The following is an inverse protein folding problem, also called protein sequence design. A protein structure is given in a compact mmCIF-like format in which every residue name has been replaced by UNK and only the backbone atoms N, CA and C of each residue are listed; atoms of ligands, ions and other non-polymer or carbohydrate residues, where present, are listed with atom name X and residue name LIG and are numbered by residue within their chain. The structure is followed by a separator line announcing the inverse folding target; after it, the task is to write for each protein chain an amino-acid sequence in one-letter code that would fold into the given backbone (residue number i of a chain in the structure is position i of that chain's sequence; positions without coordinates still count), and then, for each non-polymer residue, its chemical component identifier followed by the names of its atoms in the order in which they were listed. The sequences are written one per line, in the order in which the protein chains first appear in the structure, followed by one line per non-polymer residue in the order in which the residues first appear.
data_IF_734742054925
#
_entry.id   IF_734742054925
#
_cell.length_a   1.000
_cell.length_b   1.000
_cell.length_c   1.000
_cell.angle_alpha   90.00
_cell.angle_beta   90.00
_cell.angle_gamma   90.00
#
_symmetry.space_group_name_H-M   'P 1'
#
loop_
_entity.id
_entity.type
_entity.pdbx_description
1 polymer ?
#
# COMPACT_ATOMS: atom_id res chain seq x y z
N UNK A 1 6.75 33.26 -8.59
CA UNK A 1 5.70 33.36 -7.71
C UNK A 1 5.70 31.94 -7.39
N UNK A 2 5.65 31.62 -6.09
CA UNK A 2 5.19 30.33 -5.76
C UNK A 2 4.04 30.19 -5.39
N UNK A 3 3.03 29.05 -6.32
CA UNK A 3 1.68 29.21 -6.13
C UNK A 3 1.30 28.77 -4.91
N UNK A 4 0.70 29.72 -4.24
CA UNK A 4 0.30 29.04 -2.85
C UNK A 4 -0.48 27.71 -3.60
N UNK A 5 -0.44 26.85 -2.23
CA UNK A 5 -1.06 25.20 -2.60
C UNK A 5 -2.28 25.51 -2.01
N UNK A 6 -3.31 25.49 -2.49
CA UNK A 6 -5.40 25.32 -2.39
C UNK A 6 -5.34 23.65 -2.99
N UNK A 7 -5.83 23.07 -1.97
CA UNK A 7 -6.55 22.05 -1.75
C UNK A 7 -7.87 22.07 -1.32
N UNK A 8 -8.84 23.19 -1.16
CA UNK A 8 -9.89 23.34 -1.23
C UNK A 8 -10.63 22.88 -2.17
N UNK A 9 -10.51 22.37 -3.35
CA UNK A 9 -11.30 21.82 -4.39
C UNK A 9 -11.15 20.14 -4.37
N UNK A 10 -10.29 19.58 -3.56
CA UNK A 10 -9.85 18.70 -4.06
C UNK A 10 -11.15 17.85 -2.92
N UNK A 11 -11.31 16.51 -3.59
CA UNK A 11 -12.44 15.89 -2.56
C UNK A 11 -12.06 14.74 -1.57
N UNK A 12 -11.11 13.71 -2.56
CA UNK A 12 -10.39 12.66 -1.85
C UNK A 12 -9.01 13.18 -1.56
N UNK A 13 -8.72 12.71 -0.17
CA UNK A 13 -7.34 12.05 -0.03
C UNK A 13 -7.06 10.80 0.46
N UNK A 14 -5.66 10.72 -0.19
CA UNK A 14 -5.14 9.66 -0.06
C UNK A 14 -4.29 9.49 1.11
N UNK A 15 -3.77 9.12 2.00
CA UNK A 15 -2.70 9.08 2.51
C UNK A 15 -1.66 7.55 2.81
N UNK A 16 -0.75 7.86 2.91
CA UNK A 16 0.43 6.64 3.60
C UNK A 16 0.44 6.83 4.92
N UNK A 17 0.51 5.75 5.34
CA UNK A 17 0.65 5.51 6.75
C UNK A 17 1.97 5.70 7.64
N UNK A 18 2.90 4.69 7.22
CA UNK A 18 4.38 4.68 8.01
C UNK A 18 4.84 6.12 6.96
N UNK A 19 5.73 7.14 8.86
CA UNK A 19 6.43 8.55 8.30
C UNK A 19 5.29 9.15 7.99
N UNK A 20 3.99 8.89 7.95
CA UNK A 20 2.76 9.91 7.90
C UNK A 20 2.18 10.02 8.85
N UNK A 21 1.64 9.00 9.22
CA UNK A 21 0.97 9.31 10.62
C UNK A 21 1.69 8.65 11.74
N UNK A 22 2.66 7.06 11.57
CA UNK A 22 3.01 7.03 12.65
C UNK A 22 4.17 6.44 12.51
N UNK A 23 5.13 6.13 13.06
CA UNK A 23 7.29 5.35 12.53
C UNK A 23 7.05 4.16 13.74
N UNK A 24 7.30 3.22 13.06
CA UNK A 24 7.55 2.18 13.90
C UNK A 24 6.27 0.58 13.39
N UNK A 25 6.56 -0.68 13.07
CA UNK A 25 5.52 -1.16 13.35
C UNK A 25 5.67 -2.16 14.76
N UNK A 26 6.39 -2.37 15.54
CA UNK A 26 6.10 -2.96 16.63
C UNK A 26 5.62 -1.97 18.09
N UNK A 27 6.37 -1.30 17.60
CA UNK A 27 6.38 0.25 18.78
C UNK A 27 5.57 1.43 18.48
N UNK A 28 4.53 1.48 17.66
CA UNK A 28 4.43 2.54 16.41
C UNK A 28 4.16 4.22 17.54
N UNK A 29 4.83 4.86 17.13
CA UNK A 29 5.37 6.26 18.06
C UNK A 29 3.89 6.92 17.15
N UNK A 30 2.86 7.73 17.04
CA UNK A 30 2.72 8.89 16.58
C UNK A 30 3.16 10.03 16.29
N UNK A 31 3.04 10.81 14.83
CA UNK A 31 3.50 11.83 14.47
C UNK A 31 2.76 12.51 13.93
N UNK A 32 1.66 12.28 13.63
CA UNK A 32 0.56 12.92 12.93
C UNK A 32 -1.02 12.46 12.99
N UNK A 33 -2.06 13.05 12.08
CA UNK A 33 -3.31 13.12 11.30
C UNK A 33 -4.24 13.03 12.55
N UNK A 34 -4.26 13.44 13.54
CA UNK A 34 -5.49 13.66 13.94
C UNK A 34 -6.60 14.60 13.85
N UNK A 35 -5.57 15.70 13.35
CA UNK A 35 -5.78 17.09 13.06
C UNK A 35 -6.75 16.82 11.77
N UNK A 36 -6.00 16.92 10.76
CA UNK A 36 -6.14 16.54 9.25
C UNK A 36 -7.52 15.16 9.18
N UNK A 37 -7.58 14.48 10.01
CA UNK A 37 -8.81 13.60 9.70
C UNK A 37 -10.12 14.46 10.19
N UNK A 38 -9.60 14.94 10.92
CA UNK A 38 -11.49 15.83 11.68
C UNK A 38 -11.43 16.56 10.84
N UNK A 39 -10.36 17.40 10.49
CA UNK A 39 -10.60 18.71 9.47
C UNK A 39 -11.22 18.41 8.44
N UNK A 40 -10.71 17.56 7.38
CA UNK A 40 -11.05 16.63 6.44
C UNK A 40 -13.06 15.96 6.70
N UNK A 41 -13.44 15.49 8.09
CA UNK A 41 -14.35 14.85 8.17
C UNK A 41 -15.17 16.48 8.08
N UNK A 42 -15.31 17.75 8.68
CA UNK A 42 -16.11 18.42 9.00
C UNK A 42 -16.10 19.27 7.66
N UNK A 43 -15.40 18.99 6.42
CA UNK A 43 -15.31 19.39 5.51
C UNK A 43 -16.38 18.45 4.55
N UNK A 44 -16.83 17.44 4.63
CA UNK A 44 -17.64 16.21 4.18
C UNK A 44 -16.13 15.76 2.65
N UNK A 45 -15.60 15.13 3.19
CA UNK A 45 -14.08 15.19 2.26
C UNK A 45 -13.92 13.72 2.98
N UNK A 46 -13.32 13.13 1.50
CA UNK A 46 -13.18 11.63 1.61
C UNK A 46 -11.91 11.03 2.17
N UNK A 47 -11.48 10.52 2.59
CA UNK A 47 -9.95 9.81 3.06
C UNK A 47 -10.24 8.10 3.08
N UNK A 48 -8.93 7.86 2.46
CA UNK A 48 -8.28 6.61 2.25
C UNK A 48 -6.94 6.39 2.78
N UNK A 49 -6.60 5.25 3.61
CA UNK A 49 -5.30 4.91 3.70
C UNK A 49 -4.44 3.76 2.53
N UNK A 50 -3.81 4.54 2.10
CA UNK A 50 -2.83 3.20 1.14
C UNK A 50 -1.47 2.98 1.91
N UNK A 51 -1.47 2.02 2.02
CA UNK A 51 -0.52 1.43 2.49
C UNK A 51 0.08 -0.02 1.47
N UNK A 52 1.37 -0.40 1.45
CA UNK A 52 2.19 -1.22 0.64
C UNK A 52 2.25 -2.62 2.11
N UNK A 53 1.73 -2.58 2.90
CA UNK A 53 1.95 -3.40 3.82
C UNK A 53 0.73 -4.53 3.75
N UNK A 54 1.80 -5.87 3.69
CA UNK A 54 1.09 -7.38 3.46
C UNK A 54 1.24 -7.93 4.49
N UNK A 55 1.62 -7.70 5.80
CA UNK A 55 1.80 -8.67 6.61
C UNK A 55 0.84 -8.54 7.89
N UNK A 56 0.02 -7.37 7.90
CA UNK A 56 -1.09 -7.24 8.21
C UNK A 56 -2.15 -7.13 8.02
N UNK A 57 -3.40 -7.98 8.74
CA UNK A 57 -4.66 -7.44 8.08
C UNK A 57 -4.92 -6.17 8.31
N UNK A 58 -6.08 -5.67 7.80
CA UNK A 58 -7.04 -4.22 7.90
C UNK A 58 -7.66 -3.88 9.14
N UNK A 59 -7.72 -4.90 10.00
CA UNK A 59 -8.38 -4.83 11.60
C UNK A 59 -6.92 -5.04 12.37
N UNK A 60 -5.94 -5.65 12.06
CA UNK A 60 -4.79 -5.17 12.75
C UNK A 60 -4.41 -3.85 12.60
N UNK A 61 -4.01 -3.10 11.63
CA UNK A 61 -4.04 -1.77 11.05
C UNK A 61 -4.98 -0.92 11.91
N UNK A 62 -6.48 -0.74 12.04
CA UNK A 62 -6.99 -0.62 12.23
C UNK A 62 -7.30 -0.03 13.95
N UNK A 63 -6.74 -1.57 14.76
CA UNK A 63 -6.79 -1.22 15.66
C UNK A 63 -5.39 -0.58 16.54
N UNK A 64 -4.84 -0.73 15.75
CA UNK A 64 -3.40 0.09 15.69
C UNK A 64 -3.47 2.14 15.51
N UNK A 65 -4.00 1.76 14.77
CA UNK A 65 -4.58 3.75 14.76
C UNK A 65 -5.64 4.26 15.75
N UNK A 66 -6.56 3.15 15.70
CA UNK A 66 -7.50 3.66 17.19
C UNK A 66 -6.78 3.62 18.98
N UNK A 67 -5.20 2.87 18.95
CA UNK A 67 -4.41 2.91 19.98
C UNK A 67 -3.71 4.26 20.07
N UNK A 68 -3.41 4.81 18.60
CA UNK A 68 -2.81 6.15 18.17
C UNK A 68 -3.62 7.15 18.27
N UNK A 69 -4.72 7.13 18.96
CA UNK A 69 -5.90 8.35 18.95
C UNK A 69 -5.97 9.13 17.82
N UNK A 70 -5.88 7.99 16.40
CA UNK A 70 -6.09 8.30 14.87
C UNK A 70 -7.72 7.68 14.75
N UNK A 71 -8.74 8.93 14.38
CA UNK A 71 -10.07 8.14 14.15
C UNK A 71 -10.24 7.81 12.54
N UNK A 72 -9.71 6.69 12.39
CA UNK A 72 -10.07 6.04 10.88
C UNK A 72 -11.18 4.74 11.23
N UNK A 73 -11.64 4.99 10.22
CA UNK A 73 -12.98 3.65 10.44
C UNK A 73 -11.63 2.38 9.68
N UNK A 74 -12.94 1.05 8.98
CA UNK A 74 -11.78 -0.35 8.44
C UNK A 74 -11.83 0.15 7.11
N UNK A 75 -12.91 0.36 6.67
CA UNK A 75 -13.47 0.72 5.25
C UNK A 75 -12.18 1.69 4.23
N UNK A 76 -11.68 2.94 5.45
CA UNK A 76 -10.97 3.22 5.08
C UNK A 76 -9.61 3.50 5.09
N UNK A 77 -9.16 1.90 5.09
CA UNK A 77 -8.00 1.00 5.70
C UNK A 77 -7.72 0.37 3.93
N UNK A 78 -6.97 0.84 3.06
CA UNK A 78 -6.24 -0.26 2.01
C UNK A 78 -5.41 -0.12 2.30
N UNK A 79 -4.79 -1.98 2.48
CA UNK A 79 -3.52 -2.67 2.56
C UNK A 79 -3.26 -3.49 1.09
N UNK A 80 -1.99 -3.07 0.92
CA UNK A 80 -1.90 -4.44 -0.68
C UNK A 80 -2.56 -5.77 -0.46
N UNK A 81 -2.12 -5.94 0.74
CA UNK A 81 -2.92 -7.35 1.06
C UNK A 81 -4.33 -7.28 0.95
N UNK A 82 -5.11 -6.51 1.30
CA UNK A 82 -6.64 -6.17 1.10
C UNK A 82 -7.04 -6.04 -0.69
N UNK A 83 -6.02 -4.91 -1.18
CA UNK A 83 -5.98 -5.03 -2.48
C UNK A 83 -6.18 -5.86 -3.52
N UNK A 84 -4.34 -7.05 -3.11
CA UNK A 84 -4.49 -8.12 -3.68
C UNK A 84 -5.54 -8.93 -4.03
N UNK A 85 -6.31 -9.29 -2.54
CA UNK A 85 -7.23 -10.14 -2.70
C UNK A 85 -8.50 -9.77 -3.37
N UNK A 86 -8.82 -8.49 -3.63
CA UNK A 86 -10.29 -7.76 -3.86
C UNK A 86 -9.68 -7.75 -5.10
N UNK A 87 -8.65 -7.49 -5.86
CA UNK A 87 -8.36 -7.59 -7.37
C UNK A 87 -8.59 -8.98 -8.21
N UNK A 88 -7.92 -9.81 -7.59
CA UNK A 88 -8.05 -11.64 -7.87
C UNK A 88 -10.06 -11.94 -7.52
N UNK A 89 -10.53 -11.62 -6.66
CA UNK A 89 -11.64 -11.49 -6.51
C UNK A 89 -12.39 -11.15 -7.92
N UNK A 90 -12.08 -9.69 -8.08
CA UNK A 90 -12.78 -8.71 -9.28
C UNK A 90 -12.46 -9.42 -10.89
N UNK A 91 -11.06 -9.67 -10.31
CA UNK A 91 -11.06 -10.11 -12.18
C UNK A 91 -10.91 -12.08 -12.58
N UNK A 92 -10.82 -12.66 -11.47
CA UNK A 92 -11.16 -13.90 -11.81
C UNK A 92 -12.02 -14.99 -11.16
N UNK A 93 -12.62 -13.82 -9.88
CA UNK A 93 -13.63 -14.92 -8.92
C UNK A 93 -12.65 -15.25 -8.13
N UNK A 94 -13.42 -16.62 -7.50
CA UNK A 94 -12.47 -17.38 -6.91
C UNK A 94 -11.31 -17.41 -7.06
N UNK A 95 -10.58 -17.81 -6.51
CA UNK A 95 -9.12 -18.76 -7.06
C UNK A 95 -8.66 -19.57 -6.06
N UNK A 96 -7.67 -20.44 -6.66
CA UNK A 96 -6.84 -21.40 -5.48
C UNK A 96 -5.25 -20.27 -5.43
N UNK A 97 -4.98 -20.85 -4.75
CA UNK A 97 -3.56 -20.04 -4.48
C UNK A 97 -2.49 -20.53 -3.51
N UNK A 98 -1.23 -20.56 -3.96
CA UNK A 98 -0.05 -20.70 -3.47
C UNK A 98 0.65 -19.30 -1.94
N UNK A 99 0.44 -19.73 -1.48
CA UNK A 99 0.79 -18.45 0.15
C UNK A 99 2.59 -18.16 0.15
N UNK A 100 3.57 -16.99 -0.66
CA UNK A 100 4.60 -16.86 -0.27
C UNK A 100 3.93 -15.59 0.26
N UNK A 101 3.62 -15.56 1.43
CA UNK A 101 3.49 -14.31 2.76
C UNK A 101 3.21 -14.67 3.99
N UNK A 102 2.56 -14.10 4.77
CA UNK A 102 2.39 -13.98 6.28
C UNK A 102 1.08 -13.90 6.66
N UNK A 103 0.37 -14.56 7.90
CA UNK A 103 -0.73 -14.14 8.32
C UNK A 103 -1.98 -13.56 7.65
N UNK A 104 -1.47 -12.08 7.97
CA UNK A 104 -2.49 -10.69 8.04
C UNK A 104 -2.70 -11.03 6.18
N UNK A 105 -1.85 -11.30 4.85
CA UNK A 105 -2.54 -11.26 3.84
C UNK A 105 -2.84 -12.45 3.26
N UNK A 106 -2.76 -13.82 4.19
CA UNK A 106 -3.39 -14.93 4.07
C UNK A 106 -5.39 -14.72 4.77
N UNK A 107 -5.14 -13.89 5.41
CA UNK A 107 -6.51 -13.62 6.52
C UNK A 107 -7.34 -12.77 5.14
N UNK A 108 -6.47 -11.66 4.89
CA UNK A 108 -7.53 -10.96 3.59
C UNK A 108 -7.81 -11.87 2.56
N UNK A 109 -6.78 -12.77 1.50
CA UNK A 109 -7.28 -13.90 0.89
C UNK A 109 -8.25 -14.69 1.04
N UNK A 110 -8.44 -15.11 2.25
CA UNK A 110 -9.66 -15.83 2.83
C UNK A 110 -11.23 -15.23 3.00
N UNK A 111 -11.02 -13.73 3.36
CA UNK A 111 -11.64 -12.54 3.33
C UNK A 111 -12.92 -12.90 1.96
N UNK A 112 -12.23 -12.67 0.94
CA UNK A 112 -12.56 -12.67 -0.66
C UNK A 112 -13.07 -14.35 -0.61
N UNK A 113 -12.96 -15.02 -0.10
CA UNK A 113 -13.55 -16.27 -0.55
C UNK A 113 -12.39 -17.64 -1.49
N UNK A 114 -10.56 -16.76 -1.20
CA UNK A 114 -9.88 -17.28 -2.37
C UNK A 114 -9.13 -18.97 -1.36
N UNK A 115 -9.08 -19.60 -2.26
CA UNK A 115 -8.69 -20.95 -1.56
C UNK A 115 -7.18 -21.43 -1.47
N UNK A 116 -6.43 -21.50 -0.09
CA UNK A 116 -4.96 -22.02 0.02
C UNK A 116 -4.41 -23.56 -0.41
N UNK A 117 -3.87 -23.30 -1.39
CA UNK A 117 -3.44 -24.52 -1.86
C UNK A 117 -1.83 -25.31 -1.14
N UNK A 118 -1.46 -26.20 -1.04
CA UNK A 118 0.02 -26.39 -0.53
C UNK A 118 0.17 -27.94 -1.61
N UNK A 119 -0.97 -28.14 -2.53
CA UNK A 119 -0.40 -29.17 -3.53
C UNK A 119 0.31 -28.26 -4.85
N UNK A 120 0.71 -29.28 -6.07
CA UNK A 120 1.17 -29.37 -6.95
C UNK A 120 0.30 -28.44 -7.95
N UNK A 121 -0.42 -27.56 -7.71
CA UNK A 121 -1.86 -27.19 -8.27
C UNK A 121 -2.34 -25.97 -8.15
N UNK A 122 -1.93 -24.72 -8.45
CA UNK A 122 -2.61 -23.26 -7.82
C UNK A 122 -2.90 -22.55 -8.98
N UNK A 123 -4.10 -21.56 -9.19
CA UNK A 123 -4.29 -20.64 -10.09
C UNK A 123 -2.98 -19.40 -10.06
N UNK A 124 -2.68 -19.33 -8.60
CA UNK A 124 -1.70 -18.14 -8.32
C UNK A 124 -0.63 -18.41 -7.56
N UNK A 125 0.33 -18.03 -7.35
CA UNK A 125 1.03 -17.56 -6.43
C UNK A 125 1.39 -15.75 -6.22
N UNK A 126 0.89 -16.18 -4.84
CA UNK A 126 0.46 -14.79 -3.81
C UNK A 126 1.69 -14.44 -3.08
N UNK A 127 2.23 -13.15 -4.02
CA UNK A 127 3.69 -13.22 -3.18
C UNK A 127 3.72 -11.62 -1.92
N UNK A 128 3.75 -11.68 -1.22
CA UNK A 128 4.02 -10.46 -0.05
C UNK A 128 5.30 -10.99 0.87
N UNK A 129 5.11 -9.70 1.65
CA UNK A 129 7.06 -9.97 2.53
C UNK A 129 6.35 -11.03 3.17
N UNK A 130 7.83 -12.36 3.33
CA UNK A 130 7.48 -13.45 4.20
C UNK A 130 8.98 -13.34 4.87
N UNK A 131 8.81 -13.29 6.13
CA UNK A 131 9.89 -13.26 7.08
C UNK A 131 10.51 -14.67 7.52
N UNK A 132 9.88 -15.61 7.08
CA UNK A 132 10.23 -17.07 7.44
C UNK A 132 10.05 -17.53 5.99
N UNK A 133 10.57 -17.12 4.91
CA UNK A 133 10.81 -17.68 3.37
C UNK A 133 11.79 -18.65 3.58
N UNK A 134 11.73 -19.84 3.53
CA UNK A 134 13.06 -20.88 3.28
C UNK A 134 13.13 -21.16 1.74
N UNK A 135 13.90 -21.99 1.28
CA UNK A 135 14.90 -21.99 0.20
C UNK A 135 13.26 -22.59 -0.30
N UNK A 136 12.40 -23.84 -0.02
CA UNK A 136 11.71 -24.89 -0.48
C UNK A 136 10.76 -24.34 -0.73
N UNK A 137 10.23 -23.21 0.48
CA UNK A 137 8.94 -22.51 0.04
C UNK A 137 9.14 -21.79 -1.44
N UNK A 138 10.51 -20.94 -1.83
CA UNK A 138 10.55 -20.14 -3.19
C UNK A 138 10.56 -21.36 -4.15
N UNK A 139 11.42 -22.47 -4.30
CA UNK A 139 10.96 -23.25 -5.23
C UNK A 139 10.18 -23.79 -5.40
N UNK A 140 9.47 -24.54 -4.29
CA UNK A 140 7.88 -24.85 -4.69
C UNK A 140 6.61 -23.91 -5.54
N UNK A 141 7.01 -22.31 -5.29
CA UNK A 141 6.45 -21.26 -5.77
C UNK A 141 7.02 -21.23 -7.39
N UNK A 142 8.30 -21.40 -7.31
CA UNK A 142 8.69 -21.40 -8.89
C UNK A 142 8.31 -22.75 -9.88
N UNK A 143 8.06 -24.12 -8.96
CA UNK A 143 7.61 -25.04 -9.57
C UNK A 143 6.39 -24.68 -10.27
N UNK A 144 5.57 -24.24 -9.27
CA UNK A 144 3.84 -23.71 -9.71
C UNK A 144 4.09 -22.36 -10.53
N UNK A 145 4.67 -21.65 -10.68
CA UNK A 145 4.83 -20.99 -11.67
C UNK A 145 4.88 -21.28 -13.44
N UNK A 146 6.35 -22.45 -13.40
CA UNK A 146 6.92 -22.96 -14.30
C UNK A 146 5.34 -23.74 -14.50
N UNK A 147 4.99 -24.33 -13.64
CA UNK A 147 3.35 -25.15 -14.63
C UNK A 147 2.67 -24.51 -14.39
N UNK A 148 2.35 -22.93 -14.90
CA UNK A 148 1.42 -22.32 -15.51
C UNK A 148 0.57 -21.39 -14.59
N UNK A 149 0.94 -21.30 -13.33
CA UNK A 149 0.06 -20.91 -12.35
C UNK A 149 0.67 -18.63 -12.77
N UNK A 150 -0.18 -18.45 -12.28
CA UNK A 150 0.28 -16.48 -12.52
C UNK A 150 0.35 -15.88 -11.08
N UNK A 151 1.95 -14.94 -11.67
CA UNK A 151 2.08 -14.65 -10.08
C UNK A 151 1.34 -12.87 -9.74
N UNK A 152 1.08 -12.66 -8.98
CA UNK A 152 0.37 -11.53 -8.10
C UNK A 152 1.40 -11.10 -6.78
N UNK A 153 1.78 -9.70 -6.98
CA UNK A 153 2.50 -9.62 -5.80
C UNK A 153 1.62 -8.51 -4.85
N UNK A 154 1.81 -7.76 -3.65
CA UNK A 154 1.19 -7.23 -2.99
C UNK A 154 2.16 -5.73 -3.67
N UNK A 155 3.36 -5.82 -3.46
CA UNK A 155 4.27 -4.64 -3.77
C UNK A 155 5.90 -5.31 -4.28
N UNK A 156 6.16 -3.89 -4.67
CA UNK A 156 7.84 -4.86 -5.14
C UNK A 156 8.79 -3.19 -4.67
N UNK A 157 8.11 -2.86 -3.20
CA UNK A 157 9.63 -2.29 -2.48
C UNK A 157 10.79 -2.87 -1.74
N UNK A 158 12.17 -2.60 -2.03
CA UNK A 158 13.26 -3.47 -2.08
C UNK A 158 13.67 -3.81 -0.71
N UNK A 159 13.19 -2.32 0.33
CA UNK A 159 13.68 -2.43 1.56
C UNK A 159 12.51 -1.91 2.33
N UNK A 160 12.18 -2.24 3.89
CA UNK A 160 11.72 -1.65 4.44
C UNK A 160 12.14 -1.68 6.20
N UNK A 161 12.19 -0.13 6.78
CA UNK A 161 12.76 -0.07 8.32
C UNK A 161 11.65 -1.59 8.92
N UNK A 162 13.16 -2.17 9.57
CA UNK A 162 12.43 -3.45 10.75
C UNK A 162 13.36 -3.00 11.68
N UNK A 163 13.76 -3.63 12.98
CA UNK A 163 14.01 -3.30 14.31
C UNK A 163 15.74 -2.82 14.31
N UNK A 164 16.81 -3.44 13.47
CA UNK A 164 17.91 -3.06 13.22
C UNK A 164 18.27 -2.20 12.50
N UNK A 165 17.23 -1.75 11.28
CA UNK A 165 17.49 -0.93 10.35
C UNK A 165 17.03 -1.30 8.60
N UNK A 166 17.22 -1.14 7.93
CA UNK A 166 16.77 -1.29 6.57
C UNK A 166 16.81 -3.07 6.02
N UNK A 167 15.57 -3.97 5.97
CA UNK A 167 15.72 -5.32 5.57
C UNK A 167 14.99 -5.25 4.67
N UNK A 168 14.96 -6.21 3.87
CA UNK A 168 14.49 -6.86 2.45
C UNK A 168 13.12 -6.96 2.41
N UNK A 169 12.34 -6.23 1.74
CA UNK A 169 10.75 -6.06 1.62
C UNK A 169 10.40 -7.46 0.43
N UNK A 170 9.33 -7.02 -0.33
CA UNK A 170 8.82 -7.91 -0.91
C UNK A 170 9.47 -8.09 -2.52
N UNK A 171 10.08 -7.03 -2.98
CA UNK A 171 10.63 -6.78 -3.80
C UNK A 171 11.77 -8.11 -4.65
N UNK A 172 12.55 -8.15 -3.35
CA UNK A 172 13.90 -9.23 -3.49
C UNK A 172 13.40 -11.00 -4.03
N UNK A 173 11.72 -11.19 -2.93
CA UNK A 173 11.06 -12.32 -3.24
C UNK A 173 10.20 -12.52 -4.72
N UNK A 174 9.94 -10.96 -5.40
CA UNK A 174 9.41 -11.23 -6.28
C UNK A 174 10.29 -11.32 -7.36
N UNK A 175 11.49 -10.83 -7.37
CA UNK A 175 12.64 -10.64 -8.06
C UNK A 175 13.82 -11.83 -8.33
N UNK A 176 13.70 -12.96 -7.80
CA UNK A 176 14.22 -14.09 -7.69
C UNK A 176 12.87 -15.08 -8.32
N UNK A 177 11.47 -14.91 -8.04
CA UNK A 177 10.39 -15.65 -9.26
C UNK A 177 10.67 -15.24 -10.44
N UNK A 178 10.93 -14.17 -10.20
CA UNK A 178 10.97 -14.08 -12.03
C UNK A 178 11.77 -14.10 -12.54
N UNK A 179 13.39 -13.64 -11.94
CA UNK A 179 14.45 -14.40 -12.70
C UNK A 179 14.25 -16.03 -12.44
N UNK A 180 14.20 -16.87 -12.06
CA UNK A 180 13.70 -18.07 -11.57
C UNK A 180 13.05 -18.85 -12.75
N UNK A 181 11.55 -18.21 -13.18
CA UNK A 181 10.92 -18.74 -13.86
C UNK A 181 10.62 -17.95 -15.13
N UNK A 182 11.00 -16.79 -15.25
CA UNK A 182 11.40 -15.84 -16.61
C UNK A 182 9.58 -15.06 -16.28
N UNK A 183 8.68 -15.53 -15.52
CA UNK A 183 7.52 -14.83 -15.96
C UNK A 183 7.66 -13.64 -15.15
N UNK A 184 6.79 -12.33 -15.79
CA UNK A 184 6.70 -11.50 -15.02
C UNK A 184 5.50 -11.26 -13.60
N UNK A 185 4.87 -10.77 -12.44
CA UNK A 185 4.40 -10.92 -11.08
C UNK A 185 3.44 -9.67 -11.74
N UNK A 186 1.96 -9.78 -11.72
CA UNK A 186 1.31 -8.54 -11.55
C UNK A 186 1.33 -7.77 -10.23
N UNK A 187 1.48 -6.27 -10.50
CA UNK A 187 1.76 -5.88 -8.95
C UNK A 187 0.72 -4.71 -8.50
N UNK A 188 0.52 -4.96 -7.76
CA UNK A 188 -1.03 -4.21 -7.05
C UNK A 188 -0.52 -2.85 -6.50
N UNK A 189 0.36 -2.96 -5.50
CA UNK A 189 0.83 -2.28 -4.57
C UNK A 189 1.43 -0.67 -5.27
N UNK A 190 1.41 0.08 -4.51
CA UNK A 190 2.57 1.45 -5.17
C UNK A 190 4.15 1.11 -5.42
N UNK A 191 4.66 1.71 -6.47
CA UNK A 191 4.00 2.86 -7.27
C UNK A 191 3.29 2.24 -8.33
N UNK A 192 2.93 1.25 -8.47
CA UNK A 192 1.81 0.56 -9.72
C UNK A 192 0.33 1.39 -9.43
N UNK A 193 -0.18 1.66 -10.65
CA UNK A 193 -1.35 2.68 -10.63
C UNK A 193 -2.35 1.87 -10.23
N UNK A 194 -2.22 0.68 -9.76
CA UNK A 194 -3.72 -0.13 -10.07
C UNK A 194 -4.16 -0.17 -8.19
N UNK A 195 -3.14 0.26 -7.32
CA UNK A 195 -3.96 0.59 -5.84
C UNK A 195 -4.24 2.05 -6.09
N UNK A 196 -4.14 2.56 -7.22
CA UNK A 196 -4.63 4.58 -6.93
C UNK A 196 -5.95 4.13 -7.63
N UNK A 197 -5.95 3.14 -8.82
CA UNK A 197 -6.96 3.06 -9.34
C UNK A 197 -8.64 2.60 -8.73
N UNK A 198 -7.94 1.52 -7.83
CA UNK A 198 -9.03 0.75 -6.90
C UNK A 198 -9.97 1.81 -5.88
N UNK A 199 -8.29 3.12 -5.40
CA UNK A 199 -8.89 3.99 -4.28
C UNK A 199 -10.13 4.20 -4.84
N UNK A 200 -10.19 4.95 -6.36
CA UNK A 200 -10.14 6.52 -6.68
C UNK A 200 -12.02 5.33 -7.13
N UNK A 201 -11.92 4.21 -7.49
CA UNK A 201 -12.99 3.73 -7.96
C UNK A 201 -13.83 3.12 -6.87
N UNK A 202 -13.16 2.99 -5.39
CA UNK A 202 -13.65 2.38 -3.98
C UNK A 202 -14.39 3.92 -3.70
N UNK A 203 -13.85 5.44 -3.71
CA UNK A 203 -14.23 6.62 -3.57
C UNK A 203 -15.59 6.98 -4.41
N UNK A 204 -15.70 6.92 -5.47
CA UNK A 204 -15.92 7.16 -6.53
C UNK A 204 -15.76 9.14 -6.95
N UNK A 205 -14.08 8.46 -7.21
CA UNK A 205 -13.57 9.88 -7.43
C UNK A 205 -12.81 10.01 -8.73
N UNK A 206 -12.49 10.82 -9.46
CA UNK A 206 -11.73 11.32 -10.45
C UNK A 206 -10.17 11.18 -9.91
N UNK A 207 -9.17 10.93 -10.32
CA UNK A 207 -7.98 11.20 -10.21
C UNK A 207 -7.62 12.83 -9.58
N UNK A 208 -8.63 13.64 -10.57
CA UNK A 208 -8.49 15.32 -10.39
C UNK A 208 -8.87 15.59 -9.35
N UNK A 209 -9.83 14.88 -8.91
CA UNK A 209 -10.73 15.50 -7.10
C UNK A 209 -9.67 15.08 -6.47
N UNK A 210 -8.69 13.93 -6.32
CA UNK A 210 -7.80 13.15 -5.39
C UNK A 210 -6.60 14.48 -4.69
N UNK A 211 -5.86 14.14 -3.78
CA UNK A 211 -4.60 14.29 -3.60
C UNK A 211 -4.01 12.65 -2.72
N UNK A 212 -3.07 12.73 -3.37
CA UNK A 212 -1.80 11.59 -2.47
C UNK A 212 -1.27 12.53 -2.07
N UNK A 213 -1.06 11.71 0.00
CA UNK A 213 -0.19 12.51 0.60
C UNK A 213 1.15 11.16 0.91
N UNK A 214 2.26 11.27 1.09
CA UNK A 214 3.38 10.39 1.64
C UNK A 214 4.83 10.90 1.49
N UNK A 215 5.18 10.26 2.36
CA UNK A 215 6.82 10.05 2.34
C UNK A 215 8.31 9.84 1.61
N UNK A 216 7.48 8.99 0.92
CA UNK A 216 8.08 8.37 -0.21
C UNK A 216 8.10 9.45 -1.38
N UNK A 217 9.29 9.64 -2.41
CA UNK A 217 9.36 9.82 -3.83
C UNK A 217 8.70 8.96 -4.96
N UNK A 218 9.91 7.29 -4.49
CA UNK A 218 9.58 6.76 -5.50
C UNK A 218 8.43 5.91 -5.56
N UNK A 219 7.49 5.34 -4.48
CA UNK A 219 6.36 4.80 -4.04
C UNK A 219 4.94 6.11 -4.38
N UNK A 220 4.87 6.78 -3.42
CA UNK A 220 4.05 8.12 -3.02
C UNK A 220 3.53 8.87 -4.39
N UNK A 221 4.90 9.05 -4.28
CA UNK A 221 4.71 10.66 -5.44
C UNK A 221 4.72 10.00 -6.83
N UNK A 222 5.57 9.19 -7.26
CA UNK A 222 5.70 9.01 -8.69
C UNK A 222 4.40 7.55 -8.82
N UNK A 223 4.24 6.72 -7.95
CA UNK A 223 2.53 6.20 -7.85
C UNK A 223 1.50 7.14 -8.15
N UNK A 224 1.32 8.14 -7.53
CA UNK A 224 0.39 9.29 -8.15
C UNK A 224 0.65 9.62 -9.53
N UNK A 225 1.61 9.98 -9.55
CA UNK A 225 1.95 10.78 -10.79
C UNK A 225 1.41 9.77 -12.00
N UNK A 226 1.81 8.95 -12.14
CA UNK A 226 1.03 7.34 -13.15
C UNK A 226 -0.22 7.24 -12.76
N UNK A 227 -0.85 7.58 -11.84
CA UNK A 227 -2.18 7.62 -11.91
C UNK A 227 -3.28 8.83 -12.09
N UNK A 228 -2.34 9.77 -12.16
CA UNK A 228 -2.76 11.13 -12.80
C UNK A 228 -3.29 11.98 -11.62
N UNK A 229 -2.90 11.45 -9.96
CA UNK A 229 -3.63 12.19 -9.26
C UNK A 229 -2.04 13.03 -8.67
N UNK A 230 -2.73 14.02 -8.33
CA UNK A 230 -1.70 15.44 -7.54
C UNK A 230 -0.95 14.87 -6.12
N UNK A 231 0.20 15.38 -5.89
CA UNK A 231 0.79 14.43 -4.53
C UNK A 231 1.28 15.59 -3.68
N UNK A 232 1.46 15.51 -2.48
CA UNK A 232 2.24 16.41 -1.51
C UNK A 232 3.03 15.23 -0.73
N UNK A 233 4.18 15.74 -0.58
CA UNK A 233 5.46 15.16 0.29
C UNK A 233 5.19 15.19 1.41
N UNK A 234 5.23 14.39 2.86
CA UNK A 234 5.61 15.25 3.94
C UNK A 234 6.93 14.59 4.43
N UNK A 235 7.68 15.89 5.00
CA UNK A 235 9.02 15.68 5.56
C UNK A 235 8.93 14.98 6.93
N UNK A 236 8.34 13.96 7.04
CA UNK A 236 8.56 13.19 8.70
C UNK A 236 8.81 11.76 8.47
N UNK A 237 9.04 11.27 6.99
CA UNK A 237 9.21 10.03 6.91
C UNK A 237 10.69 9.73 6.02
N UNK A 238 10.61 9.01 4.85
CA UNK A 238 12.05 8.46 3.70
C UNK A 238 12.85 10.07 3.28
N UNK A 239 11.67 10.51 2.08
CA UNK A 239 12.19 11.69 1.52
C UNK A 239 12.30 12.81 2.34
N UNK A 240 13.09 13.98 1.90
CA UNK A 240 13.09 15.35 2.21
C UNK A 240 13.47 16.27 1.27
N UNK A 241 13.29 16.04 0.10
CA UNK A 241 13.12 16.50 -0.98
C UNK A 241 12.33 16.39 -2.41
N UNK A 242 11.59 17.27 -2.51
CA UNK A 242 10.78 17.10 -4.22
C UNK A 242 11.48 17.64 -5.07
N UNK A 243 12.76 17.75 -5.07
CA UNK A 243 13.53 18.31 -6.55
C UNK A 243 13.33 17.47 -7.55
N UNK A 244 13.19 17.69 -8.88
CA UNK A 244 13.06 16.65 -9.57
C UNK A 244 12.07 15.35 -9.83
N UNK A 245 10.28 16.24 -8.65
CA UNK A 245 9.69 15.20 -8.47
C UNK A 245 8.11 15.94 -9.01
N UNK A 246 7.06 15.46 -9.09
CA UNK A 246 6.13 15.79 -9.55
C UNK A 246 5.24 16.36 -8.14
N UNK A 247 5.83 16.37 -7.08
CA UNK A 247 4.85 16.79 -6.12
C UNK A 247 4.57 18.22 -5.88
N UNK A 248 3.56 18.69 -5.46
CA UNK A 248 2.86 19.86 -5.73
C UNK A 248 3.49 21.15 -4.90
N UNK A 249 4.03 20.12 -3.23
CA UNK A 249 4.33 20.69 -2.39
C UNK A 249 5.64 20.08 -1.35
N UNK A 250 5.79 20.05 -0.49
CA UNK A 250 6.77 19.93 0.65
C UNK A 250 5.82 20.20 1.60
N UNK A 251 4.87 19.65 2.78
CA UNK A 251 4.77 19.52 3.79
C UNK A 251 5.72 19.52 5.41
N UNK A 252 6.09 20.38 6.96
CA UNK A 252 6.70 19.52 7.59
C UNK A 252 5.99 18.16 8.34
N UNK A 253 4.95 18.11 8.73
CA UNK A 253 3.53 17.41 9.13
C UNK A 253 2.46 17.28 8.13
N UNK A 254 2.10 16.18 8.42
CA UNK A 254 0.19 15.49 7.91
C UNK A 254 -0.60 16.58 8.20
N UNK A 255 -0.07 17.09 9.57
CA UNK A 255 -1.25 18.31 10.04
C UNK A 255 -1.64 19.80 9.61
N UNK A 256 -0.22 19.66 8.83
CA UNK A 256 0.26 21.63 8.21
C UNK A 256 -1.13 21.29 7.10
N UNK A 257 -1.29 20.26 6.95
CA UNK A 257 -2.76 20.49 5.66
C UNK A 257 -3.86 20.91 5.49
N UNK A 258 -4.48 21.18 6.73
CA UNK A 258 -4.88 21.97 7.58
C UNK A 258 -4.96 23.08 6.92
N UNK A 259 -3.89 24.06 7.10
CA UNK A 259 -4.19 25.25 6.49
C UNK A 259 -3.97 25.52 5.12
N UNK A 260 -4.35 24.33 4.17
CA UNK A 260 -4.85 24.58 2.59
C UNK A 260 -6.08 24.06 2.37
N UNK A 261 -6.93 23.87 3.27
CA UNK A 261 -8.22 23.19 2.88
C UNK A 261 -9.14 24.27 2.79
#
# INVERSE_FOLDING_TARGET
MKRRLDLSRKRLFLFDLDGVFYRGKERPVKIGGTRIVKKLRSHQKKLLLLTNNSTDSVKTVHSRLLALGIPIRNEEILTSGLLTAEYLSRKYGKVSYYLVGEPGLEAEMRRFGHERTVGEEADFVVIGLDRRLSYEKLDHAARLVRNGSKMVATHVSRLYMYKNGPALATGPIVKALEYATGERATVIGKPYPEMFRMALRRAGCTARDALMVGDQVETDIAGAARAGIDAVLVATGVDRSIRGTRALAMVSNVDDLVEYL
#
